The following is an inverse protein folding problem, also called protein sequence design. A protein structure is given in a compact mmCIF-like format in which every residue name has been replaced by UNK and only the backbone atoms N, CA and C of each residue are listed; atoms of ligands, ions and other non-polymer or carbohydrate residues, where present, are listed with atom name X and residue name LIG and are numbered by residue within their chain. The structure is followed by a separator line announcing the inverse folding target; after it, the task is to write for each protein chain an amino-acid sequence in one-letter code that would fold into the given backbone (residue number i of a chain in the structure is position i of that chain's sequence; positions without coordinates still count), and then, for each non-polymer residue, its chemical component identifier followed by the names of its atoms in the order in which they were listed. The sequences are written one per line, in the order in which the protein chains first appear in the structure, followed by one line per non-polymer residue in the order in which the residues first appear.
data_IF_010544550686
#
_entry.id   IF_010544550686
#
_cell.length_a   1.000
_cell.length_b   1.000
_cell.length_c   1.000
_cell.angle_alpha   90.00
_cell.angle_beta   90.00
_cell.angle_gamma   90.00
#
_symmetry.space_group_name_H-M   'P 1'
#
loop_
_entity.id
_entity.type
_entity.pdbx_description
1 polymer ?
#
# COMPACT_ATOMS: atom_id res chain seq x y z
N UNK A 1 15.08 35.88 -18.80
CA UNK A 1 14.25 34.77 -18.60
C UNK A 1 13.68 34.13 -17.03
N UNK A 2 12.48 34.15 -16.84
CA UNK A 2 12.25 33.94 -15.85
C UNK A 2 12.28 32.10 -15.81
N UNK A 3 12.83 31.81 -14.84
CA UNK A 3 13.09 30.56 -14.46
C UNK A 3 12.41 30.07 -13.02
N UNK A 4 10.97 30.23 -13.42
CA UNK A 4 9.65 29.93 -12.18
C UNK A 4 10.57 28.29 -10.99
N UNK A 5 11.08 28.30 -10.61
CA UNK A 5 11.12 27.20 -9.37
C UNK A 5 9.62 26.75 -8.69
N UNK A 6 8.99 26.12 -9.52
CA UNK A 6 8.00 25.57 -8.68
C UNK A 6 8.23 24.77 -7.73
N UNK A 7 8.57 24.99 -6.39
CA UNK A 7 9.05 24.19 -5.23
C UNK A 7 7.70 24.31 -4.46
N UNK A 8 6.53 23.12 -5.32
CA UNK A 8 5.51 22.76 -4.38
C UNK A 8 5.90 21.79 -3.22
N UNK A 9 5.45 22.09 -1.79
CA UNK A 9 5.41 21.44 -0.38
C UNK A 9 4.83 20.21 -0.82
N UNK A 10 5.84 19.04 -0.86
CA UNK A 10 5.05 17.79 -0.90
C UNK A 10 4.59 17.45 0.39
N UNK A 11 3.04 16.76 0.03
CA UNK A 11 2.10 17.16 1.14
C UNK A 11 2.59 15.47 1.70
N UNK A 12 2.08 15.85 3.20
CA UNK A 12 2.79 14.48 3.82
C UNK A 12 2.03 13.36 3.89
N UNK A 13 1.82 12.64 2.89
CA UNK A 13 1.62 11.18 2.35
C UNK A 13 2.17 11.19 0.66
N UNK A 14 2.58 12.32 -0.05
CA UNK A 14 2.56 12.06 -1.37
C UNK A 14 3.74 10.92 -1.83
N UNK A 15 3.91 10.19 -0.56
CA UNK A 15 5.05 9.17 -0.91
C UNK A 15 5.96 7.84 -2.40
N UNK A 16 4.00 7.49 -2.07
CA UNK A 16 3.93 6.23 -2.84
C UNK A 16 3.28 5.79 -3.77
N UNK A 17 1.89 6.93 -4.11
CA UNK A 17 1.47 6.56 -5.42
C UNK A 17 1.89 7.00 -6.46
N UNK A 18 2.83 6.80 -6.87
CA UNK A 18 3.60 6.99 -8.13
C UNK A 18 4.50 5.80 -8.31
N UNK A 19 4.89 5.46 -7.28
CA UNK A 19 5.84 3.75 -7.06
C UNK A 19 4.84 2.64 -7.13
N UNK A 20 5.48 1.97 -8.36
CA UNK A 20 4.06 1.04 -9.20
C UNK A 20 4.45 -0.06 -8.47
N UNK A 21 4.80 0.07 -7.41
CA UNK A 21 4.50 -1.42 -6.06
C UNK A 21 3.80 -1.30 -4.65
N UNK A 22 3.13 -2.31 -4.24
CA UNK A 22 1.61 -1.91 -3.13
C UNK A 22 3.05 -2.17 -1.84
N UNK A 23 3.05 -1.17 -0.86
CA UNK A 23 3.79 -1.00 0.14
C UNK A 23 2.55 -1.51 1.06
N UNK A 24 3.32 -2.28 2.09
CA UNK A 24 2.72 -2.98 3.06
C UNK A 24 3.65 -2.98 4.72
N UNK A 25 3.00 -1.98 5.67
CA UNK A 25 3.68 -2.18 6.88
C UNK A 25 2.76 -3.20 7.73
N UNK A 26 3.64 -3.96 8.39
CA UNK A 26 2.93 -5.34 9.08
C UNK A 26 3.11 -5.12 10.38
N UNK A 27 2.90 -5.24 11.44
CA UNK A 27 2.56 -4.77 12.96
C UNK A 27 1.94 -6.45 13.63
N UNK A 28 2.97 -7.27 14.30
CA UNK A 28 3.01 -8.63 14.92
C UNK A 28 2.58 -8.61 16.15
N UNK A 29 1.31 -8.25 16.62
CA UNK A 29 1.07 -8.55 17.89
C UNK A 29 0.36 -9.63 18.25
N UNK A 30 0.68 -10.26 19.63
CA UNK A 30 0.13 -11.95 20.31
C UNK A 30 -0.62 -12.23 19.70
N UNK A 31 -2.45 -11.19 19.93
CA UNK A 31 -3.54 -11.90 19.09
C UNK A 31 -4.16 -11.15 18.13
N UNK A 32 -3.38 -10.62 17.54
CA UNK A 32 -3.73 -9.31 16.60
C UNK A 32 -2.65 -9.03 15.37
N UNK A 33 -2.38 -9.38 14.22
CA UNK A 33 -1.26 -8.77 13.36
C UNK A 33 -2.18 -7.35 12.40
N UNK A 34 -1.67 -6.56 12.23
CA UNK A 34 -2.30 -5.01 11.64
C UNK A 34 -1.31 -5.31 10.39
N UNK A 35 -2.16 -5.08 9.10
CA UNK A 35 -1.44 -4.78 7.99
C UNK A 35 -2.03 -3.70 7.36
N UNK A 36 -1.22 -2.84 7.42
CA UNK A 36 -0.98 -1.34 6.45
C UNK A 36 -1.05 -0.88 5.40
N UNK A 37 -1.45 -1.08 4.33
CA UNK A 37 -1.15 -1.08 3.25
C UNK A 37 -1.53 0.14 2.05
N UNK A 38 -0.30 0.73 1.23
CA UNK A 38 -0.99 1.84 0.21
C UNK A 38 -0.73 0.94 -1.19
N UNK A 39 -1.61 0.87 -1.62
CA UNK A 39 -1.26 0.57 -3.27
C UNK A 39 -1.40 0.92 -4.51
N UNK A 40 -0.44 1.22 -5.92
CA UNK A 40 -0.85 2.01 -6.88
C UNK A 40 -2.11 2.52 -6.95
N UNK A 41 -2.35 3.83 -7.59
CA UNK A 41 -4.18 3.81 -8.37
C UNK A 41 -5.07 4.04 -6.79
N UNK A 42 -4.63 3.88 -5.89
CA UNK A 42 -5.34 4.01 -4.38
C UNK A 42 -4.40 5.64 -3.89
N UNK A 43 -6.02 6.65 -3.44
CA UNK A 43 -5.29 7.53 -2.71
C UNK A 43 -5.24 7.48 -0.87
N UNK A 44 -5.77 6.28 -0.88
CA UNK A 44 -5.93 6.25 1.21
C UNK A 44 -5.38 4.81 1.31
N UNK A 45 -4.71 5.02 2.60
CA UNK A 45 -3.99 3.63 3.23
C UNK A 45 -4.98 3.10 3.41
N UNK A 46 -5.00 1.79 3.22
CA UNK A 46 -6.01 0.78 4.19
C UNK A 46 -5.20 -0.09 5.24
N UNK A 47 -5.92 -0.28 5.72
CA UNK A 47 -5.70 -0.93 7.29
C UNK A 47 -6.48 -2.33 7.52
N UNK A 48 -5.75 -3.34 8.18
CA UNK A 48 -6.99 -4.54 8.33
C UNK A 48 -6.45 -5.51 9.24
N UNK A 49 -7.12 -6.09 10.24
CA UNK A 49 -6.73 -7.01 11.38
C UNK A 49 -6.66 -8.08 10.86
N UNK A 50 -5.84 -9.56 11.07
CA UNK A 50 -5.74 -10.53 11.19
C UNK A 50 -5.58 -11.08 12.41
N UNK A 51 -5.88 -12.14 12.75
CA UNK A 51 -5.92 -13.10 14.35
C UNK A 51 -4.62 -13.72 13.93
N UNK A 52 -3.54 -13.02 15.41
CA UNK A 52 -2.46 -13.90 15.57
C UNK A 52 -1.80 -14.63 15.23
N UNK A 53 -0.96 -15.35 14.78
CA UNK A 53 -0.70 -16.73 14.28
C UNK A 53 -1.15 -17.13 12.91
N UNK A 54 -2.34 -16.20 12.34
CA UNK A 54 -2.87 -16.87 11.06
C UNK A 54 -2.56 -16.45 10.01
N UNK A 55 -1.61 -17.49 9.65
CA UNK A 55 -0.39 -17.18 8.56
C UNK A 55 -1.48 -17.58 7.25
N UNK A 56 -2.61 -18.12 7.32
CA UNK A 56 -3.00 -18.36 6.10
C UNK A 56 -3.99 -17.03 5.78
N UNK A 57 -4.96 -16.21 6.53
CA UNK A 57 -5.11 -15.26 6.30
C UNK A 57 -4.75 -13.96 6.16
N UNK A 58 -3.33 -13.99 6.47
CA UNK A 58 -2.34 -12.87 6.25
C UNK A 58 -1.90 -12.95 4.77
N UNK A 59 -1.65 -14.37 4.32
CA UNK A 59 -1.10 -14.54 2.77
C UNK A 59 -2.67 -14.28 2.19
N UNK A 60 -3.96 -14.86 2.15
CA UNK A 60 -5.19 -14.32 1.50
C UNK A 60 -5.47 -12.87 1.71
N UNK A 61 -4.97 -11.76 3.06
CA UNK A 61 -5.34 -10.53 2.65
C UNK A 61 -4.26 -10.01 1.50
N UNK A 62 -3.11 -10.95 1.78
CA UNK A 62 -1.99 -9.96 0.42
C UNK A 62 -2.46 -10.63 -0.69
N UNK A 63 -2.89 -11.50 -1.13
CA UNK A 63 -3.14 -11.54 -2.27
C UNK A 63 -4.20 -10.51 -2.72
N UNK A 64 -5.69 -10.26 -2.13
CA UNK A 64 -6.43 -9.81 -2.15
C UNK A 64 -6.04 -8.30 -2.71
N UNK A 65 -4.90 -7.41 -1.93
CA UNK A 65 -4.33 -6.55 -2.24
C UNK A 65 -3.89 -6.95 -3.61
N UNK A 66 -2.92 -7.43 -4.07
CA UNK A 66 -2.46 -7.71 -5.67
C UNK A 66 -3.97 -8.18 -6.51
N UNK A 67 -4.88 -8.57 -6.06
CA UNK A 67 -5.85 -8.68 -7.18
C UNK A 67 -6.48 -7.31 -7.37
N UNK A 68 -6.71 -6.75 -6.28
CA UNK A 68 -7.48 -5.16 -6.71
C UNK A 68 -6.46 -4.27 -6.99
N UNK A 69 -5.27 -4.36 -6.66
CA UNK A 69 -4.40 -3.74 -7.20
C UNK A 69 -4.53 -3.58 -9.14
N UNK A 70 -4.15 -4.92 -8.95
CA UNK A 70 -4.05 -5.26 -10.93
C UNK A 70 -5.74 -4.68 -11.10
N UNK A 71 -6.59 -5.32 -10.96
CA UNK A 71 -7.93 -4.26 -11.47
C UNK A 71 -8.23 -2.98 -11.63
N UNK A 72 -7.31 -1.89 -10.73
CA UNK A 72 -7.31 -0.82 -10.95
C UNK A 72 -5.77 -0.49 -11.76
N UNK A 73 -5.22 -0.92 -11.89
CA UNK A 73 -3.83 -0.51 -12.93
C UNK A 73 -3.74 -1.41 -13.90
N UNK A 74 -4.55 -2.57 -14.42
CA UNK A 74 -4.15 -3.72 -15.30
C UNK A 74 -2.69 -3.45 -14.94
N UNK A 75 -1.97 -3.68 -14.19
CA UNK A 75 -0.34 -4.13 -14.18
C UNK A 75 -0.25 -4.93 -13.40
N UNK A 76 0.65 -5.69 -12.99
CA UNK A 76 1.27 -6.66 -11.91
C UNK A 76 2.54 -5.95 -11.46
N UNK A 77 2.33 -5.67 -10.17
CA UNK A 77 3.78 -5.41 -10.06
C UNK A 77 4.26 -6.27 -9.92
N UNK A 78 5.73 -5.81 -10.28
CA UNK A 78 6.52 -6.96 -10.82
C UNK A 78 7.72 -7.55 -9.63
N UNK A 79 7.11 -7.27 -8.46
CA UNK A 79 7.95 -7.93 -7.41
C UNK A 79 6.68 -8.48 -6.24
#
# INVERSE_FOLDING_TARGET
MHVSTDHRPASPAAICSDIGAILVSLELGKSTWLVTSLAPGSEKMSRYGVAGGDSAGLLACLAELRLKTRARTGQFSPW
#
